data_IF_846155645820
#
_entry.id   IF_846155645820
#
_cell.length_a   1.000
_cell.length_b   1.000
_cell.length_c   1.000
_cell.angle_alpha   90.00
_cell.angle_beta   90.00
_cell.angle_gamma   90.00
#
_symmetry.space_group_name_H-M   'P 1'
#
loop_
_entity.id
_entity.type
_entity.pdbx_description
1 polymer ?
#
# COMPACT_ATOMS: atom_id res chain seq x y z
N UNK A 1 65.19 -2.12 -4.07
CA UNK A 1 63.24 -2.52 -3.78
C UNK A 1 62.61 -1.71 -4.50
N UNK A 2 61.39 -1.95 -5.62
CA UNK A 2 60.69 -1.20 -6.17
C UNK A 2 59.62 -0.65 -5.79
N UNK A 3 59.45 0.60 -6.07
CA UNK A 3 58.60 1.88 -5.72
C UNK A 3 57.08 1.33 -5.93
N UNK A 4 56.43 1.11 -5.19
CA UNK A 4 54.91 0.85 -5.63
C UNK A 4 54.13 1.81 -6.03
N UNK A 5 53.33 1.96 -7.39
CA UNK A 5 52.74 3.32 -7.79
C UNK A 5 51.37 3.24 -6.63
N UNK A 6 50.70 4.90 -6.72
CA UNK A 6 49.49 5.10 -5.65
C UNK A 6 48.37 4.30 -6.11
N UNK A 7 47.90 4.02 -5.26
CA UNK A 7 46.71 3.52 -5.44
C UNK A 7 45.46 5.19 -5.78
N UNK A 8 45.44 4.81 -6.77
CA UNK A 8 44.05 6.18 -7.52
C UNK A 8 42.79 5.54 -6.59
N UNK A 9 42.55 5.91 -5.63
CA UNK A 9 41.20 6.12 -5.19
C UNK A 9 40.33 6.78 -6.29
N UNK A 10 39.24 5.79 -6.85
CA UNK A 10 38.01 6.66 -7.60
C UNK A 10 37.62 6.97 -6.71
N UNK A 11 36.92 8.22 -6.46
CA UNK A 11 36.29 8.88 -5.82
C UNK A 11 34.89 8.45 -5.81
N UNK A 12 33.80 7.79 -5.05
CA UNK A 12 32.43 7.50 -5.37
C UNK A 12 31.71 8.83 -5.41
N UNK A 13 31.14 8.97 -6.68
CA UNK A 13 30.41 10.30 -6.73
C UNK A 13 29.25 9.88 -5.83
N UNK A 14 29.24 10.66 -4.48
CA UNK A 14 27.36 10.54 -3.81
C UNK A 14 26.68 11.57 -4.83
N UNK A 15 26.29 11.00 -6.34
CA UNK A 15 25.26 11.41 -6.76
C UNK A 15 23.80 11.76 -6.21
N UNK A 16 24.02 12.57 -6.38
CA UNK A 16 22.46 13.99 -5.84
C UNK A 16 21.59 13.38 -5.94
N UNK A 17 20.70 11.87 -5.88
CA UNK A 17 19.59 11.52 -6.87
C UNK A 17 18.19 12.90 -5.63
N UNK A 18 17.91 13.19 -7.23
CA UNK A 18 16.99 14.18 -7.02
C UNK A 18 15.29 13.80 -6.47
N UNK A 19 14.06 14.02 -5.50
CA UNK A 19 13.52 13.90 -5.12
C UNK A 19 12.03 13.57 -6.58
N UNK A 20 11.86 12.06 -6.26
CA UNK A 20 10.36 12.28 -7.45
C UNK A 20 9.72 13.02 -7.23
N UNK A 21 8.93 13.22 -8.52
CA UNK A 21 8.24 14.26 -9.15
C UNK A 21 6.98 14.37 -9.26
N UNK A 22 5.97 15.07 -8.87
CA UNK A 22 4.89 14.48 -9.80
C UNK A 22 3.75 16.20 -10.20
N UNK A 23 4.29 16.19 -11.11
CA UNK A 23 3.80 17.20 -11.62
C UNK A 23 2.29 17.70 -11.66
N UNK A 24 1.86 19.30 -12.26
CA UNK A 24 0.98 19.66 -11.37
C UNK A 24 0.33 20.28 -10.40
N UNK A 25 1.67 20.84 -9.76
CA UNK A 25 1.23 21.89 -8.46
C UNK A 25 0.77 23.13 -9.10
N UNK A 26 -0.23 23.23 -9.23
CA UNK A 26 -0.80 24.62 -9.65
C UNK A 26 -1.74 24.74 -8.61
N UNK A 27 -1.18 25.59 -7.86
CA UNK A 27 -2.18 25.90 -6.53
C UNK A 27 -3.75 26.57 -7.00
N UNK A 28 -4.72 26.02 -6.42
CA UNK A 28 -5.74 26.48 -5.99
C UNK A 28 -5.85 28.25 -5.28
N UNK A 29 -6.04 28.96 -5.93
CA UNK A 29 -6.11 30.23 -5.75
C UNK A 29 -7.49 30.30 -5.31
N UNK A 30 -8.08 30.29 -4.41
CA UNK A 30 -9.54 30.80 -4.62
C UNK A 30 -10.65 31.97 -5.36
N UNK A 31 -11.11 31.48 -6.26
CA UNK A 31 -11.75 31.76 -7.43
C UNK A 31 -13.24 32.43 -6.65
N UNK A 32 -13.84 33.04 -6.25
CA UNK A 32 -14.95 33.80 -5.60
C UNK A 32 -15.67 33.81 -6.59
N UNK A 33 -16.68 33.03 -6.86
CA UNK A 33 -17.50 32.35 -7.42
C UNK A 33 -18.75 32.68 -6.45
N UNK A 34 -19.44 33.72 -6.60
CA UNK A 34 -20.82 34.25 -6.17
C UNK A 34 -22.04 33.43 -6.60
N UNK A 35 -22.19 32.54 -6.03
CA UNK A 35 -23.45 31.73 -6.28
C UNK A 35 -24.59 32.09 -5.62
N UNK A 36 -25.82 33.31 -6.38
CA UNK A 36 -26.71 33.74 -5.62
C UNK A 36 -28.29 32.47 -6.01
N UNK A 37 -28.04 31.68 -4.88
CA UNK A 37 -29.17 30.89 -4.66
C UNK A 37 -30.79 31.34 -4.37
N UNK A 38 -31.65 32.09 -5.11
CA UNK A 38 -32.52 32.62 -4.39
C UNK A 38 -33.65 31.28 -3.98
N UNK A 39 -33.88 31.83 -2.38
CA UNK A 39 -34.93 30.87 -1.75
C UNK A 39 -36.22 30.74 -2.60
N UNK A 40 -36.57 29.70 -1.83
CA UNK A 40 -37.74 29.37 -2.29
C UNK A 40 -38.55 28.48 -0.56
N UNK A 41 -39.24 29.38 -0.07
CA UNK A 41 -40.58 28.75 1.15
C UNK A 41 -40.33 27.75 1.82
N UNK A 42 -40.15 27.26 3.02
CA UNK A 42 -40.50 26.13 4.23
C UNK A 42 -41.94 25.60 3.70
N UNK A 43 -42.17 24.55 3.61
CA UNK A 43 -43.60 23.67 4.24
C UNK A 43 -43.06 22.96 5.71
N UNK A 44 -44.32 23.01 6.90
CA UNK A 44 -44.14 22.69 8.01
C UNK A 44 -44.90 21.42 7.79
N UNK A 45 -44.90 19.95 7.96
CA UNK A 45 -45.35 18.93 8.17
C UNK A 45 -44.68 18.33 9.78
N UNK A 46 -45.06 18.21 10.92
CA UNK A 46 -44.99 17.46 12.00
C UNK A 46 -46.05 16.31 12.02
N UNK A 47 -45.45 15.32 12.12
CA UNK A 47 -45.81 13.92 12.76
C UNK A 47 -44.62 12.41 13.09
N UNK A 48 -44.61 12.64 14.23
CA UNK A 48 -44.91 12.16 15.40
C UNK A 48 -45.00 10.63 15.71
N UNK A 49 -44.03 9.91 16.60
CA UNK A 49 -44.51 8.33 16.54
C UNK A 49 -43.80 7.54 15.32
N UNK A 50 -43.15 6.45 15.70
CA UNK A 50 -42.91 5.65 16.99
C UNK A 50 -41.39 4.98 16.84
N UNK A 51 -41.24 4.38 17.71
CA UNK A 51 -40.43 3.29 18.38
C UNK A 51 -40.97 2.10 17.95
N UNK A 52 -39.39 1.29 17.59
CA UNK A 52 -40.27 -0.22 17.57
C UNK A 52 -38.20 -1.00 17.09
N UNK A 53 -38.08 -0.91 18.25
CA UNK A 53 -36.68 -1.61 18.37
C UNK A 53 -36.72 -3.45 18.38
N UNK A 54 -36.38 -3.73 17.42
CA UNK A 54 -36.36 -5.16 17.20
C UNK A 54 -34.93 -5.83 17.27
N UNK A 55 -34.31 -6.64 18.30
CA UNK A 55 -33.54 -6.99 18.23
C UNK A 55 -33.68 -8.70 17.74
N UNK A 56 -33.17 -8.86 16.68
CA UNK A 56 -32.96 -10.28 16.41
C UNK A 56 -31.50 -10.76 16.79
N UNK A 57 -31.94 -11.35 17.98
CA UNK A 57 -30.26 -12.23 17.76
C UNK A 57 -30.45 -13.63 16.85
N UNK A 58 -29.95 -14.35 16.83
CA UNK A 58 -29.52 -15.89 16.27
C UNK A 58 -29.18 -15.82 14.90
N UNK A 59 -28.13 -16.73 14.71
CA UNK A 59 -27.64 -17.89 14.88
C UNK A 59 -26.10 -18.06 14.78
N UNK A 60 -25.24 -18.35 14.88
CA UNK A 60 -23.72 -19.39 15.24
C UNK A 60 -24.23 -20.44 14.95
N UNK A 61 -23.99 -21.51 13.64
CA UNK A 61 -23.97 -22.82 13.46
C UNK A 61 -22.67 -23.39 14.32
N UNK A 62 -22.41 -23.53 15.11
CA UNK A 62 -21.45 -24.64 15.41
C UNK A 62 -21.91 -26.20 15.36
N UNK A 63 -21.60 -26.99 14.44
CA UNK A 63 -21.30 -28.35 14.56
C UNK A 63 -20.54 -29.41 15.30
N UNK A 64 -21.62 -29.80 16.53
CA UNK A 64 -20.90 -30.35 17.45
C UNK A 64 -21.13 -32.05 16.78
N UNK A 65 -19.86 -32.68 16.64
CA UNK A 65 -19.63 -33.66 16.21
C UNK A 65 -18.79 -34.66 17.79
N UNK A 66 -20.23 -35.80 18.03
CA UNK A 66 -19.06 -36.26 19.28
C UNK A 66 -17.91 -37.03 18.60
N UNK A 67 -16.81 -37.40 19.33
CA UNK A 67 -15.90 -38.63 18.86
C UNK A 67 -14.84 -38.27 20.62
N UNK A 68 -14.89 -39.87 21.01
CA UNK A 68 -13.98 -39.88 21.87
C UNK A 68 -12.95 -39.56 22.08
N UNK A 69 -11.66 -39.63 23.25
CA UNK A 69 -10.41 -39.00 23.37
C UNK A 69 -9.73 -39.69 22.67
N UNK A 70 -9.26 -39.25 21.62
CA UNK A 70 -7.40 -39.19 21.43
C UNK A 70 -6.82 -38.33 21.53
N UNK A 71 -5.44 -38.72 21.85
CA UNK A 71 -4.40 -37.69 22.31
C UNK A 71 -3.83 -36.91 21.00
N UNK A 72 -3.98 -35.65 21.47
CA UNK A 72 -3.34 -34.76 19.87
C UNK A 72 -2.08 -35.33 19.49
N UNK A 73 -1.75 -35.23 18.34
CA UNK A 73 -0.22 -35.54 18.21
C UNK A 73 0.25 -34.31 18.43
N UNK A 74 1.51 -33.44 18.78
CA UNK A 74 1.81 -32.47 19.03
C UNK A 74 1.73 -31.22 17.80
N UNK A 75 1.06 -30.70 18.72
CA UNK A 75 0.72 -29.23 17.24
C UNK A 75 2.58 -28.47 17.62
N UNK A 76 2.91 -27.78 16.50
CA UNK A 76 3.66 -27.15 16.51
C UNK A 76 3.11 -25.92 16.73
N UNK A 77 4.01 -25.10 17.79
CA UNK A 77 3.68 -24.00 18.83
C UNK A 77 4.11 -22.71 17.28
N UNK A 78 2.67 -21.66 17.53
CA UNK A 78 2.54 -20.60 16.59
C UNK A 78 4.05 -19.89 16.60
N UNK A 79 4.72 -19.97 15.65
CA UNK A 79 5.67 -19.07 15.58
C UNK A 79 5.60 -17.75 15.52
N UNK A 80 6.39 -17.26 15.86
CA UNK A 80 5.77 -15.40 15.83
C UNK A 80 6.27 -14.94 14.32
N UNK A 81 5.48 -14.54 13.61
CA UNK A 81 5.35 -13.78 12.54
C UNK A 81 6.51 -12.55 12.57
N UNK A 82 7.77 -12.99 11.82
CA UNK A 82 8.89 -11.72 12.02
C UNK A 82 8.56 -10.67 11.01
N UNK A 83 8.06 -9.48 11.84
CA UNK A 83 7.86 -8.49 11.43
C UNK A 83 9.09 -8.52 10.42
N UNK A 84 9.16 -7.54 8.70
CA UNK A 84 10.21 -7.09 8.12
C UNK A 84 11.28 -6.51 9.06
N UNK A 85 12.20 -7.55 8.68
CA UNK A 85 13.65 -6.79 9.06
C UNK A 85 13.90 -6.30 7.95
N UNK A 86 14.82 -4.86 8.68
CA UNK A 86 15.27 -3.64 8.55
C UNK A 86 16.74 -4.02 7.93
N UNK A 87 17.04 -3.67 6.94
CA UNK A 87 18.00 -3.92 6.45
C UNK A 87 19.56 -3.68 6.97
N UNK A 88 20.82 -4.16 7.23
CA UNK A 88 21.55 -3.53 8.21
C UNK A 88 22.41 -1.86 7.87
N UNK A 89 22.41 -1.03 8.43
CA UNK A 89 22.62 0.17 8.67
C UNK A 89 24.02 0.06 7.80
N UNK A 90 24.66 -0.10 7.01
CA UNK A 90 25.88 -0.04 6.31
C UNK A 90 25.72 -0.10 4.78
N UNK A 91 24.14 0.31 4.42
CA UNK A 91 24.10 0.59 2.79
C UNK A 91 22.64 1.11 2.53
N UNK A 92 22.83 2.28 3.54
CA UNK A 92 22.63 3.57 3.28
C UNK A 92 22.81 4.71 2.20
N UNK A 93 21.67 4.40 1.19
CA UNK A 93 21.80 5.75 0.07
C UNK A 93 21.37 6.63 0.95
N UNK A 94 21.28 6.88 2.25
CA UNK A 94 20.39 8.22 1.96
C UNK A 94 20.87 9.67 1.54
N UNK A 95 20.28 9.84 0.58
CA UNK A 95 20.13 11.19 -0.57
C UNK A 95 19.27 12.16 0.21
N UNK A 96 20.35 13.80 0.38
CA UNK A 96 19.98 14.69 1.14
C UNK A 96 18.58 15.56 1.18
N UNK A 97 17.69 15.24 1.12
CA UNK A 97 16.12 15.34 1.22
C UNK A 97 15.07 14.32 1.83
N UNK A 98 15.24 13.79 3.06
CA UNK A 98 14.09 13.38 3.56
C UNK A 98 13.83 14.32 4.63
N UNK A 99 12.95 14.99 5.08
CA UNK A 99 12.15 15.81 6.21
C UNK A 99 10.99 14.79 5.94
N UNK A 100 9.90 15.19 7.11
CA UNK A 100 9.01 14.14 7.64
C UNK A 100 7.82 15.35 6.83
N UNK A 101 8.28 16.37 6.70
CA UNK A 101 7.41 17.51 5.12
C UNK A 101 7.34 16.54 4.04
N UNK A 102 8.80 16.42 3.17
CA UNK A 102 8.48 15.78 2.21
C UNK A 102 7.94 14.02 2.12
N UNK A 103 8.04 13.56 3.08
CA UNK A 103 7.24 11.89 3.20
C UNK A 103 6.00 12.23 3.39
N UNK A 104 5.14 13.52 4.34
CA UNK A 104 4.23 13.45 3.86
C UNK A 104 3.27 14.15 2.90
N UNK A 105 4.21 14.84 1.67
CA UNK A 105 4.14 15.43 0.92
C UNK A 105 4.13 13.97 -0.61
N UNK A 106 4.63 12.68 -0.05
CA UNK A 106 5.16 12.28 -1.31
C UNK A 106 3.84 11.43 -0.60
N UNK A 107 3.53 10.68 0.31
CA UNK A 107 2.11 10.07 1.25
C UNK A 107 1.06 10.30 0.12
N UNK A 108 0.44 11.43 0.32
CA UNK A 108 -0.55 12.71 -0.01
C UNK A 108 0.13 12.59 -1.87
N UNK A 109 1.04 12.37 -2.69
CA UNK A 109 1.27 12.41 -3.86
C UNK A 109 0.43 11.00 -4.17
N UNK A 110 1.09 10.15 -3.89
CA UNK A 110 1.02 8.87 -4.17
C UNK A 110 -0.78 8.61 -3.92
N UNK A 111 -1.64 9.13 -2.55
CA UNK A 111 -2.51 8.66 -3.20
C UNK A 111 -3.67 9.04 -4.10
N UNK A 112 -3.31 10.64 -4.21
CA UNK A 112 -3.80 11.56 -5.32
C UNK A 112 -3.23 10.67 -7.30
N UNK A 113 -2.38 10.44 -7.19
CA UNK A 113 -1.82 9.57 -8.69
C UNK A 113 -2.78 7.97 -8.66
N UNK A 114 -2.51 7.41 -7.54
CA UNK A 114 -3.53 6.07 -7.17
C UNK A 114 -5.23 6.54 -7.94
N UNK A 115 -5.67 7.31 -6.99
CA UNK A 115 -6.78 8.15 -7.54
C UNK A 115 -7.20 8.46 -8.55
N UNK A 116 -6.57 9.35 -8.92
CA UNK A 116 -6.60 9.57 -10.73
C UNK A 116 -6.79 8.32 -11.92
N UNK A 117 -5.61 7.57 -11.79
CA UNK A 117 -5.77 6.50 -11.85
C UNK A 117 -6.55 5.23 -12.44
N UNK A 118 -6.49 5.02 -10.50
CA UNK A 118 -8.13 4.00 -10.80
C UNK A 118 -9.28 4.41 -11.04
N UNK A 119 -9.45 6.01 -11.43
CA UNK A 119 -10.96 6.82 -11.52
C UNK A 119 -10.92 6.52 -13.30
N UNK A 120 -9.68 6.54 -13.91
CA UNK A 120 -9.84 6.36 -15.26
C UNK A 120 -9.72 4.82 -15.35
N UNK A 121 -9.18 4.35 -15.40
CA UNK A 121 -9.64 2.67 -15.32
C UNK A 121 -10.79 2.27 -15.04
N UNK A 122 -11.49 2.51 -14.08
CA UNK A 122 -12.85 2.53 -13.92
C UNK A 122 -13.83 2.89 -14.89
N UNK A 123 -13.77 4.41 -15.06
CA UNK A 123 -14.52 5.01 -16.27
C UNK A 123 -14.42 4.33 -17.61
N UNK A 124 -13.05 3.86 -17.88
CA UNK A 124 -12.56 3.20 -19.40
C UNK A 124 -13.78 1.70 -19.09
N UNK A 125 -14.22 1.06 -18.12
CA UNK A 125 -14.47 0.02 -17.91
C UNK A 125 -15.92 0.14 -17.88
N UNK A 126 -16.65 1.28 -17.81
CA UNK A 126 -17.95 1.79 -17.81
C UNK A 126 -18.37 1.60 -16.59
N UNK A 127 -18.07 1.30 -14.83
CA UNK A 127 -17.89 0.95 -13.75
C UNK A 127 -18.07 2.59 -12.96
N UNK A 128 -18.49 2.64 -12.07
CA UNK A 128 -18.43 3.76 -11.07
C UNK A 128 -16.92 3.63 -10.22
N UNK A 129 -15.87 4.37 -10.06
CA UNK A 129 -15.03 4.28 -8.99
C UNK A 129 -15.47 5.07 -7.75
N UNK A 130 -14.86 4.17 -6.64
CA UNK A 130 -15.20 4.74 -5.10
C UNK A 130 -13.73 4.76 -4.67
N UNK A 131 -13.46 5.85 -3.82
CA UNK A 131 -11.90 5.98 -3.57
C UNK A 131 -11.78 5.57 -2.16
N UNK A 132 -10.52 5.13 -1.45
CA UNK A 132 -10.58 4.17 -0.85
C UNK A 132 -10.83 5.41 0.67
N UNK A 133 -11.79 5.14 1.65
CA UNK A 133 -12.43 5.88 2.30
C UNK A 133 -11.30 6.90 3.39
N UNK A 134 -10.41 6.39 3.69
CA UNK A 134 -9.56 6.93 4.71
C UNK A 134 -7.84 6.43 4.29
N UNK A 135 -7.10 7.41 4.69
CA UNK A 135 -5.64 7.22 5.02
C UNK A 135 -4.88 7.49 6.15
N UNK A 136 -5.00 6.35 7.05
CA UNK A 136 -4.69 6.71 8.07
C UNK A 136 -3.27 6.31 8.68
N UNK A 137 -2.16 7.20 9.21
CA UNK A 137 -1.18 6.84 9.68
C UNK A 137 -1.43 6.97 11.12
N UNK A 138 -0.66 6.24 12.05
CA UNK A 138 0.03 5.23 13.26
C UNK A 138 1.15 5.01 13.59
N UNK A 139 1.45 5.36 14.86
CA UNK A 139 2.65 5.33 15.47
C UNK A 139 3.09 4.07 16.49
N UNK A 140 1.71 3.60 16.94
CA UNK A 140 2.03 2.72 18.32
C UNK A 140 0.82 1.82 17.99
N UNK A 141 1.32 0.83 18.21
CA UNK A 141 0.69 -0.75 18.33
C UNK A 141 -0.63 -0.59 18.64
N UNK A 142 -1.43 -1.52 18.03
CA UNK A 142 -2.82 -1.02 18.75
C UNK A 142 -3.79 0.49 18.47
N UNK A 143 -3.13 1.41 18.09
CA UNK A 143 -3.43 2.77 17.54
C UNK A 143 -4.55 2.30 16.90
N UNK A 144 -4.51 1.78 15.85
CA UNK A 144 -5.34 1.72 15.02
C UNK A 144 -5.86 -0.29 14.74
N UNK A 145 -7.05 -0.26 14.66
CA UNK A 145 -7.30 -1.93 14.65
C UNK A 145 -8.20 -1.86 13.38
N UNK A 146 -8.30 -3.18 12.61
CA UNK A 146 -9.32 -3.29 11.26
C UNK A 146 -9.91 -4.91 11.69
N UNK A 147 -11.58 -5.01 11.58
CA UNK A 147 -12.33 -5.31 12.09
C UNK A 147 -12.07 -6.50 13.72
N UNK A 148 -11.37 -5.38 14.19
CA UNK A 148 -11.41 -5.65 16.26
C UNK A 148 -9.87 -6.24 16.42
N UNK A 149 -9.20 -6.43 15.01
CA UNK A 149 -7.42 -6.83 15.84
C UNK A 149 -6.52 -5.72 15.01
N UNK A 150 -5.80 -5.20 16.06
CA UNK A 150 -4.91 -4.12 16.45
C UNK A 150 -4.01 -4.55 14.86
N UNK A 151 -3.54 -3.15 14.23
CA UNK A 151 -2.51 -3.52 13.07
C UNK A 151 -1.10 -3.40 14.01
N UNK A 152 -0.60 -4.20 13.69
CA UNK A 152 1.18 -4.52 14.00
C UNK A 152 1.77 -3.23 13.62
N UNK A 153 2.92 -2.94 14.28
CA UNK A 153 3.79 -1.97 14.02
C UNK A 153 4.53 -2.63 12.78
N UNK A 154 5.25 -1.88 11.92
CA UNK A 154 6.51 -2.01 10.97
C UNK A 154 5.43 -2.24 9.74
N UNK A 155 4.36 -1.74 9.48
CA UNK A 155 3.07 -2.22 8.93
C UNK A 155 2.90 -1.35 7.48
N UNK A 156 2.09 -1.58 6.69
CA UNK A 156 1.20 -1.17 5.76
C UNK A 156 -0.31 -1.68 5.36
N UNK A 157 -1.42 -1.56 5.77
CA UNK A 157 -2.19 -2.26 5.51
C UNK A 157 -3.15 -1.77 5.01
N UNK A 158 -4.20 -2.25 3.85
CA UNK A 158 -5.35 -1.83 3.54
C UNK A 158 -6.75 -2.88 4.86
N UNK A 159 -7.52 -1.99 5.01
CA UNK A 159 -8.34 -2.73 5.87
C UNK A 159 -9.71 -3.09 5.05
N UNK A 160 -10.09 -3.63 4.64
CA UNK A 160 -11.64 -4.16 3.90
C UNK A 160 -12.77 -3.83 4.77
N UNK A 161 -12.86 -4.15 5.77
CA UNK A 161 -14.04 -4.31 6.70
C UNK A 161 -14.25 -2.28 6.68
N UNK A 162 -13.44 -1.75 7.18
CA UNK A 162 -14.10 0.05 7.23
C UNK A 162 -12.99 0.62 5.81
N UNK A 163 -12.65 0.33 5.14
CA UNK A 163 -12.22 0.62 3.23
C UNK A 163 -11.20 1.93 3.85
N UNK A 164 -9.87 1.37 4.86
CA UNK A 164 -8.63 2.56 4.97
C UNK A 164 -7.35 1.70 4.54
N UNK A 165 -6.57 2.74 3.97
CA UNK A 165 -5.31 2.71 4.43
C UNK A 165 -4.32 2.73 5.75
N UNK A 166 -4.18 1.82 6.53
CA UNK A 166 -3.05 2.36 7.84
C UNK A 166 -1.62 2.13 7.44
N UNK A 167 -0.83 2.88 8.14
CA UNK A 167 0.86 2.84 7.91
C UNK A 167 1.27 3.35 9.14
N UNK A 168 2.25 2.22 9.35
CA UNK A 168 3.22 2.68 10.37
C UNK A 168 4.37 4.10 10.12
N UNK A 169 3.99 5.27 10.68
CA UNK A 169 4.59 6.17 10.22
C UNK A 169 6.28 6.39 10.59
N UNK A 170 6.44 5.71 11.56
CA UNK A 170 8.31 5.82 12.35
C UNK A 170 9.06 4.58 11.21
N UNK A 171 8.34 3.42 10.90
CA UNK A 171 8.55 2.55 10.10
C UNK A 171 8.99 3.03 8.36
N UNK A 172 7.67 3.71 8.19
CA UNK A 172 7.90 4.52 6.64
C UNK A 172 8.24 5.47 6.43
N UNK A 173 8.82 6.09 7.70
CA UNK A 173 9.99 7.36 7.52
C UNK A 173 10.99 6.51 7.54
N UNK A 174 11.46 5.37 8.20
CA UNK A 174 12.87 5.15 8.35
C UNK A 174 13.21 4.29 6.63
N UNK A 175 11.69 3.37 6.43
CA UNK A 175 12.51 2.97 4.79
C UNK A 175 12.55 4.25 4.10
N UNK A 176 11.76 5.37 3.99
CA UNK A 176 11.88 6.26 2.79
C UNK A 176 13.72 6.94 3.05
N UNK A 177 13.85 6.81 4.39
CA UNK A 177 15.35 7.45 4.65
C UNK A 177 16.26 6.49 4.02
N UNK A 178 15.92 4.94 4.15
CA UNK A 178 16.82 4.12 3.81
C UNK A 178 16.98 3.25 2.51
N UNK A 179 15.75 3.65 1.52
CA UNK A 179 15.65 2.96 0.09
C UNK A 179 15.40 3.79 -0.46
N UNK A 180 14.45 5.35 -0.30
CA UNK A 180 14.68 6.48 -1.08
C UNK A 180 12.97 6.54 -0.92
N UNK A 181 12.83 7.69 -1.94
CA UNK A 181 11.13 8.37 -1.83
C UNK A 181 10.62 7.75 -2.86
N UNK A 182 10.72 6.98 -3.62
CA UNK A 182 9.94 6.10 -4.60
C UNK A 182 9.19 4.88 -3.71
N UNK A 183 10.18 4.79 -2.39
CA UNK A 183 9.58 3.15 -2.00
C UNK A 183 8.05 3.66 -1.63
N UNK A 184 7.55 5.30 -0.99
CA UNK A 184 6.51 5.08 -0.95
C UNK A 184 5.29 5.29 -1.71
N UNK A 185 5.73 5.51 -3.03
CA UNK A 185 4.33 5.38 -3.94
C UNK A 185 4.52 3.86 -4.15
N UNK A 186 5.29 2.92 -3.97
CA UNK A 186 4.83 1.94 -4.19
C UNK A 186 4.14 1.41 -3.07
N UNK A 187 4.34 1.60 -1.82
CA UNK A 187 3.75 1.27 -0.28
C UNK A 187 2.54 1.33 -0.74
N UNK A 188 2.21 2.56 -1.08
CA UNK A 188 0.76 3.25 -0.64
C UNK A 188 0.18 2.36 -2.03
N UNK A 189 1.25 2.39 -3.06
CA UNK A 189 0.06 1.60 -4.60
C UNK A 189 -0.20 0.05 -4.27
N UNK A 190 0.68 -0.31 -3.25
CA UNK A 190 0.11 -1.89 -3.01
C UNK A 190 -1.43 -2.09 -2.48
N UNK A 191 -1.01 -1.03 -1.33
CA UNK A 191 -2.29 -0.89 -0.73
C UNK A 191 -3.76 -0.61 -0.91
N UNK A 192 -3.79 0.36 -1.76
CA UNK A 192 -4.69 0.80 -2.60
C UNK A 192 -4.70 -0.45 -3.74
N UNK A 193 -4.13 -1.04 -4.03
CA UNK A 193 -4.59 -2.13 -5.23
C UNK A 193 -5.42 -3.03 -4.60
N UNK A 194 -4.81 -3.18 -2.95
CA UNK A 194 -5.99 -4.42 -2.51
C UNK A 194 -7.35 -3.85 -2.24
N UNK A 195 -7.44 -2.46 -1.92
CA UNK A 195 -8.73 -1.68 -1.83
C UNK A 195 -9.52 -1.85 -3.58
N UNK A 196 -8.89 -1.55 -4.54
CA UNK A 196 -9.38 -2.00 -5.94
C UNK A 196 -9.41 -3.52 -6.32
N UNK A 197 -9.05 -4.86 -5.60
CA UNK A 197 -9.28 -6.28 -6.20
C UNK A 197 -10.85 -6.12 -5.21
N UNK A 198 -10.89 -5.71 -3.69
CA UNK A 198 -12.29 -5.40 -3.32
C UNK A 198 -13.22 -4.99 -4.47
N UNK A 199 -13.23 -3.59 -4.76
CA UNK A 199 -14.30 -3.26 -5.61
C UNK A 199 -14.19 -3.93 -6.90
N UNK A 200 -12.96 -4.93 -7.49
CA UNK A 200 -13.26 -5.80 -8.77
C UNK A 200 -13.86 -7.01 -7.98
N UNK A 201 -14.54 -7.71 -7.14
CA UNK A 201 -15.17 -8.69 -6.57
C UNK A 201 -13.77 -9.76 -6.37
N UNK A 202 -12.88 -8.94 -6.83
CA UNK A 202 -11.84 -10.66 -7.44
C UNK A 202 -11.69 -11.87 -6.01
N UNK A 203 -11.40 -12.76 -6.12
CA UNK A 203 -11.44 -13.88 -4.91
C UNK A 203 -10.11 -14.52 -5.66
N UNK A 204 -9.53 -15.29 -4.33
CA UNK A 204 -8.35 -16.03 -4.25
C UNK A 204 -8.18 -16.81 -4.28
N UNK A 205 -7.62 -18.04 -4.21
CA UNK A 205 -7.70 -19.15 -3.31
C UNK A 205 -6.54 -19.12 -2.28
N UNK A 206 -5.44 -18.34 -2.70
CA UNK A 206 -4.25 -18.32 -1.40
C UNK A 206 -3.80 -16.82 -1.78
N UNK A 207 -3.54 -16.62 0.16
CA UNK A 207 -2.83 -15.23 -0.29
C UNK A 207 -1.50 -14.28 -1.11
N UNK A 208 -0.84 -15.57 -1.11
CA UNK A 208 -0.25 -14.97 -2.07
C UNK A 208 -0.59 -14.92 -3.25
N UNK A 209 -1.47 -15.46 -3.94
CA UNK A 209 -2.11 -14.88 -5.36
C UNK A 209 -2.84 -13.31 -5.24
N UNK A 210 -3.66 -12.97 -4.06
CA UNK A 210 -3.97 -11.57 -3.89
C UNK A 210 -2.46 -10.45 -3.83
N UNK A 211 -1.29 -10.77 -3.31
CA UNK A 211 -0.47 -10.50 -2.77
C UNK A 211 0.28 -9.64 -4.21
N UNK A 212 0.78 -11.20 -4.47
CA UNK A 212 1.42 -11.28 -6.01
C UNK A 212 0.65 -10.02 -7.31
N UNK A 213 -0.74 -10.70 -6.90
CA UNK A 213 -1.40 -9.27 -8.32
C UNK A 213 -1.39 -7.93 -7.80
N UNK A 214 -1.65 -7.74 -5.99
CA UNK A 214 -0.92 -6.28 -5.55
C UNK A 214 -0.16 -5.70 -6.16
N UNK A 215 1.05 -6.36 -6.07
CA UNK A 215 2.33 -5.88 -6.29
C UNK A 215 2.55 -5.93 -7.84
N UNK A 216 1.80 -6.20 -8.48
CA UNK A 216 1.91 -6.22 -10.09
C UNK A 216 0.86 -5.08 -10.83
N UNK A 217 -0.26 -4.83 -9.77
CA UNK A 217 -1.56 -3.71 -9.80
C UNK A 217 -0.90 -2.47 -9.60
N UNK A 218 0.26 -2.39 -8.48
CA UNK A 218 0.86 -1.27 -8.03
C UNK A 218 1.92 -0.76 -9.23
N UNK A 219 2.45 -1.44 -9.55
CA UNK A 219 3.41 -1.98 -11.18
C UNK A 219 2.91 -1.18 -12.13
N UNK A 220 1.58 -1.22 -12.46
CA UNK A 220 0.58 -1.23 -13.42
C UNK A 220 0.46 0.34 -13.45
N UNK A 221 -0.03 0.81 -12.51
CA UNK A 221 -0.22 2.02 -11.94
C UNK A 221 1.06 3.28 -12.00
N UNK A 222 2.02 2.65 -11.31
CA UNK A 222 3.60 3.53 -11.26
C UNK A 222 4.11 3.31 -12.98
N UNK A 223 3.70 2.61 -13.12
CA UNK A 223 4.45 2.26 -14.98
C UNK A 223 3.11 3.10 -15.99
N UNK A 224 2.61 2.84 -15.85
CA UNK A 224 1.10 4.17 -16.53
C UNK A 224 1.40 5.36 -16.17
N UNK A 225 0.99 6.26 -14.92
CA UNK A 225 1.91 7.22 -14.34
C UNK A 225 2.99 7.48 -15.07
N UNK A 226 3.86 7.30 -15.09
CA UNK A 226 5.42 7.52 -15.60
C UNK A 226 5.06 8.17 -16.98
N UNK A 227 4.50 6.73 -17.86
CA UNK A 227 3.87 7.11 -19.45
C UNK A 227 3.51 8.00 -19.85
N UNK A 228 2.31 8.43 -18.85
CA UNK A 228 1.13 9.80 -19.07
C UNK A 228 1.99 10.82 -18.59
N UNK A 229 2.77 10.79 -17.83
CA UNK A 229 3.36 12.02 -17.29
C UNK A 229 2.71 12.53 -16.15
N UNK A 230 2.14 11.82 -15.11
CA UNK A 230 1.40 12.08 -13.93
C UNK A 230 2.60 11.57 -13.01
N UNK A 231 3.59 11.11 -13.17
CA UNK A 231 4.96 10.56 -11.93
C UNK A 231 6.07 11.06 -12.79
N UNK A 232 6.79 11.49 -12.50
CA UNK A 232 8.39 11.64 -13.13
C UNK A 232 9.67 10.84 -12.60
N UNK A 233 9.79 9.65 -12.47
CA UNK A 233 10.65 9.38 -11.85
C UNK A 233 12.11 9.41 -11.87
N UNK A 234 13.50 10.04 -10.85
CA UNK A 234 14.57 10.46 -10.82
C UNK A 234 15.54 8.99 -11.28
N UNK A 235 16.53 9.34 -11.31
CA UNK A 235 17.70 8.57 -11.44
C UNK A 235 17.84 7.66 -9.87
N UNK A 236 17.43 6.60 -10.13
CA UNK A 236 17.91 5.95 -8.76
C UNK A 236 16.29 5.48 -8.71
N UNK A 237 15.14 5.87 -8.87
CA UNK A 237 13.70 5.28 -8.25
C UNK A 237 13.45 4.35 -8.65
N UNK A 238 13.81 3.62 -9.88
CA UNK A 238 13.74 1.99 -10.21
C UNK A 238 14.34 1.25 -9.43
N UNK A 239 15.61 1.91 -8.80
CA UNK A 239 16.43 0.48 -7.53
C UNK A 239 15.85 0.84 -6.63
N UNK A 240 15.05 1.79 -6.32
CA UNK A 240 14.42 1.81 -4.57
C UNK A 240 13.31 1.10 -4.84
N UNK A 241 12.41 1.03 -5.96
CA UNK A 241 11.45 -0.11 -6.02
C UNK A 241 11.70 -1.27 -5.90
N UNK A 242 13.00 -1.89 -6.37
CA UNK A 242 13.14 -2.84 -6.53
C UNK A 242 14.36 -3.14 -5.14
N UNK A 243 14.66 -2.72 -4.39
CA UNK A 243 15.36 -2.43 -3.03
C UNK A 243 14.22 -2.40 -2.09
N UNK A 244 13.04 -1.90 -2.35
CA UNK A 244 11.76 -1.53 -1.16
C UNK A 244 11.49 -2.94 -1.06
N UNK A 245 11.03 -3.84 -2.53
CA UNK A 245 10.48 -5.00 -2.85
C UNK A 245 11.20 -6.34 -1.96
N UNK A 246 12.95 -5.82 -2.39
CA UNK A 246 13.87 -6.70 -1.61
C UNK A 246 13.71 -7.16 0.06
N UNK A 247 12.97 -6.09 0.56
CA UNK A 247 12.87 -5.69 2.25
C UNK A 247 11.47 -6.10 2.51
N UNK A 248 10.93 -6.45 1.76
CA UNK A 248 8.93 -6.69 2.10
C UNK A 248 8.74 -7.50 1.65
N UNK A 249 9.71 -8.78 0.90
CA UNK A 249 9.47 -10.03 0.92
C UNK A 249 9.29 -10.74 2.04
N UNK A 250 9.22 -11.88 1.54
CA UNK A 250 9.23 -13.53 2.40
C UNK A 250 10.06 -14.04 2.51
N UNK A 251 10.64 -14.51 3.74
CA UNK A 251 11.68 -15.52 3.39
C UNK A 251 11.68 -16.46 2.50
N UNK A 252 12.59 -17.47 1.90
CA UNK A 252 12.14 -18.19 0.93
C UNK A 252 11.52 -19.40 1.31
N UNK A 253 11.88 -20.15 2.62
CA UNK A 253 11.40 -21.00 3.31
C UNK A 253 9.89 -21.22 3.53
N UNK A 254 9.15 -19.48 3.92
CA UNK A 254 8.11 -19.52 3.91
C UNK A 254 6.89 -20.27 2.77
N UNK A 255 6.17 -21.01 3.41
CA UNK A 255 4.94 -21.68 2.28
C UNK A 255 4.17 -20.83 1.69
N UNK A 256 4.13 -20.68 0.50
CA UNK A 256 3.18 -19.83 -0.32
C UNK A 256 2.08 -20.22 -0.22
N UNK A 257 1.38 -21.10 0.56
CA UNK A 257 0.24 -21.90 0.60
C UNK A 257 -0.61 -20.97 2.25
N UNK A 258 0.52 -20.57 2.62
CA UNK A 258 0.52 -20.28 4.29
C UNK A 258 -0.20 -19.01 4.66
N UNK A 259 -1.53 -18.87 5.01
CA UNK A 259 -2.32 -17.86 5.48
C UNK A 259 -1.19 -16.73 5.76
N UNK A 260 -1.25 -15.50 5.55
CA UNK A 260 -0.46 -14.31 5.53
C UNK A 260 0.62 -14.29 4.61
N UNK A 261 1.27 -15.26 3.72
CA UNK A 261 2.33 -15.53 2.66
C UNK A 261 2.03 -13.93 1.99
N UNK A 262 2.95 -13.75 1.38
CA UNK A 262 3.08 -12.38 0.63
C UNK A 262 3.96 -12.89 -0.66
N UNK A 263 4.88 -14.00 -0.52
CA UNK A 263 5.97 -14.07 -1.36
C UNK A 263 6.74 -13.73 -1.89
N UNK A 264 8.09 -14.68 -2.59
CA UNK A 264 9.94 -14.37 -2.12
C UNK A 264 9.39 -13.09 -2.45
N UNK A 265 10.48 -12.25 -2.63
CA UNK A 265 11.17 -10.86 -2.78
C UNK A 265 11.15 -11.08 -4.34
N UNK A 266 11.66 -12.34 -4.72
CA UNK A 266 12.25 -12.31 -6.58
C UNK A 266 10.88 -12.53 -6.90
N UNK A 267 9.64 -13.00 -6.59
CA UNK A 267 8.29 -13.28 -7.50
C UNK A 267 7.91 -12.30 -7.14
N UNK A 268 7.77 -11.19 -6.19
CA UNK A 268 7.08 -9.91 -6.26
C UNK A 268 7.54 -8.79 -6.81
N UNK A 269 9.24 -8.87 -6.67
CA UNK A 269 9.83 -8.01 -7.87
C UNK A 269 9.41 -8.51 -9.37
N UNK A 270 9.00 -9.78 -9.87
CA UNK A 270 8.73 -9.66 -10.95
C UNK A 270 7.42 -9.45 -11.17
N UNK A 271 6.47 -9.73 -10.55
CA UNK A 271 4.59 -9.44 -10.37
C UNK A 271 5.09 -8.03 -10.39
N UNK A 272 5.57 -7.37 -9.87
CA UNK A 272 5.92 -5.52 -10.31
C UNK A 272 6.14 -5.13 -11.55
N UNK A 273 7.51 -5.34 -11.66
CA UNK A 273 8.08 -5.18 -12.97
C UNK A 273 7.39 -5.38 -14.39
N UNK A 274 6.71 -6.80 -13.98
CA UNK A 274 5.72 -7.48 -15.24
C UNK A 274 4.69 -6.32 -15.28
N UNK A 275 3.77 -5.65 -14.14
CA UNK A 275 2.65 -4.86 -14.55
C UNK A 275 3.37 -2.92 -14.40
N UNK A 276 4.89 -2.77 -14.31
CA UNK A 276 5.12 -1.41 -14.71
C UNK A 276 5.80 -1.40 -16.32
N UNK A 277 5.72 -2.50 -17.05
CA UNK A 277 6.53 -2.46 -18.31
C UNK A 277 5.11 -2.94 -18.84
N UNK A 278 4.05 -3.47 -18.47
CA UNK A 278 2.77 -3.96 -19.73
C UNK A 278 1.81 -3.51 -19.15
N UNK A 279 1.43 -2.59 -17.94
CA UNK A 279 0.22 -2.28 -17.29
C UNK A 279 -0.94 -3.19 -16.91
N UNK A 280 -2.19 -3.19 -16.69
CA UNK A 280 -2.97 -3.62 -15.70
C UNK A 280 -3.39 -4.74 -16.47
N UNK A 281 -3.17 -5.09 -18.54
CA UNK A 281 -3.19 -5.83 -18.78
C UNK A 281 -2.54 -7.18 -18.50
N UNK A 282 -1.79 -7.03 -17.68
CA UNK A 282 -0.43 -8.24 -17.33
C UNK A 282 -0.99 -8.84 -16.00
N UNK A 283 -1.87 -8.27 -15.32
CA UNK A 283 -2.02 -8.23 -14.42
C UNK A 283 -2.89 -9.60 -13.69
N UNK A 284 -3.43 -10.22 -14.66
CA UNK A 284 -4.59 -11.39 -14.47
C UNK A 284 -5.83 -11.06 -14.20
N UNK A 285 -6.27 -9.84 -14.43
CA UNK A 285 -7.86 -9.23 -13.79
C UNK A 285 -8.74 -9.85 -14.23
N UNK A 286 -8.83 -11.13 -14.23
CA UNK A 286 -9.65 -11.68 -15.07
C UNK A 286 -11.34 -12.14 -13.96
#
# INVERSE_FOLDING_TARGET
MPRRPPVVRAASARHDRHAIRVPGRIGEEPGEAAVTVRGRRRSRGSLAGLVAALVAVGCAAGGVGQGGPQQPPNEPRPQPTRTAALPDASTTRADGTTSVAEFKEDIQGAVRIAERYWAAQFRASGRPFTPIRRIIPYQREGEVACAGQPVPRNNAVYCSAADYIAYDVNWSVAAFRQVGDAFVFYLLGHEYAHGIQVRMGTRYSFTIQQELQADCMAGAYLGDSVRNGQLELQEGDLDEFRDGLLAVGDDPDQPWFAEGSHGTAEQRTDSFFRGYENSLRACDLG
#
